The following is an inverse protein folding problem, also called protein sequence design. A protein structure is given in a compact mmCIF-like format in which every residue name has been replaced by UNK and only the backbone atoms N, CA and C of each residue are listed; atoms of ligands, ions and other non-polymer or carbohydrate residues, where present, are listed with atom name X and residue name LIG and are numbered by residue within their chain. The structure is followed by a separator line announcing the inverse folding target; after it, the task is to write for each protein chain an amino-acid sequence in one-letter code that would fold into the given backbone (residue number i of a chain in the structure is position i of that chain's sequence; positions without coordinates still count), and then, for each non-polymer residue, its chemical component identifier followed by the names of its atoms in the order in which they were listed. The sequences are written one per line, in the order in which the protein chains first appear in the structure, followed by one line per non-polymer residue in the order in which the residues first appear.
data_IF_549495240021
#
_entry.id   IF_549495240021
#
_cell.length_a   1.000
_cell.length_b   1.000
_cell.length_c   1.000
_cell.angle_alpha   90.00
_cell.angle_beta   90.00
_cell.angle_gamma   90.00
#
_symmetry.space_group_name_H-M   'P 1'
#
loop_
_entity.id
_entity.type
_entity.pdbx_description
1 polymer ?
#
# COMPACT_ATOMS: atom_id res chain seq x y z
N UNK A 1 -31.26 33.08 62.61
CA UNK A 1 -31.02 33.87 61.25
C UNK A 1 -29.82 33.63 60.45
N UNK A 2 -30.21 33.14 59.53
CA UNK A 2 -28.96 33.27 58.27
C UNK A 2 -27.70 31.97 58.39
N UNK A 3 -28.60 31.06 58.12
CA UNK A 3 -28.45 30.17 56.55
C UNK A 3 -26.57 30.42 55.85
N UNK A 4 -25.81 29.65 55.37
CA UNK A 4 -25.43 29.67 54.15
C UNK A 4 -24.47 28.47 53.80
N UNK A 5 -25.12 27.24 53.36
CA UNK A 5 -25.14 26.48 51.73
C UNK A 5 -24.04 26.56 51.37
N UNK A 6 -23.82 24.73 51.46
CA UNK A 6 -23.12 24.03 50.40
C UNK A 6 -23.56 24.01 49.19
N UNK A 7 -23.03 24.18 47.91
CA UNK A 7 -23.48 24.00 46.78
C UNK A 7 -22.29 22.86 46.39
N UNK A 8 -22.75 21.98 46.20
CA UNK A 8 -22.09 20.35 45.04
C UNK A 8 -23.16 20.43 44.02
N UNK A 9 -22.27 20.58 43.11
CA UNK A 9 -22.93 20.64 41.57
C UNK A 9 -22.03 18.96 40.89
N UNK A 10 -22.61 18.45 40.54
CA UNK A 10 -22.44 17.01 39.77
C UNK A 10 -22.58 17.45 38.62
N UNK A 11 -21.33 17.98 37.46
CA UNK A 11 -21.72 18.17 36.51
C UNK A 11 -21.65 16.51 35.52
N UNK A 12 -22.67 15.82 35.36
CA UNK A 12 -23.13 14.65 34.43
C UNK A 12 -22.57 15.56 32.95
N UNK A 13 -21.39 14.58 32.48
CA UNK A 13 -20.56 15.10 31.16
C UNK A 13 -21.09 13.99 30.17
N UNK A 14 -22.06 14.01 29.78
CA UNK A 14 -22.72 12.97 28.61
C UNK A 14 -21.67 12.87 27.34
N UNK A 15 -20.72 11.48 27.61
CA UNK A 15 -20.01 11.41 26.57
C UNK A 15 -20.58 11.21 25.25
N UNK A 16 -20.49 11.76 24.32
CA UNK A 16 -21.53 11.64 22.79
C UNK A 16 -20.26 10.66 22.03
N UNK A 17 -20.93 9.47 21.98
CA UNK A 17 -20.23 8.25 21.59
C UNK A 17 -20.38 8.69 20.07
N UNK A 18 -19.29 9.03 19.30
CA UNK A 18 -19.34 9.18 17.75
C UNK A 18 -20.05 8.20 17.73
N UNK A 19 -21.27 7.31 17.03
CA UNK A 19 -21.40 5.91 16.59
C UNK A 19 -20.67 6.33 14.87
N UNK A 20 -20.19 5.29 14.79
CA UNK A 20 -19.04 5.08 13.38
C UNK A 20 -20.00 4.44 12.59
N UNK A 21 -20.75 4.81 11.74
CA UNK A 21 -22.08 4.54 10.71
C UNK A 21 -21.18 2.99 10.26
N UNK A 22 -21.36 2.36 10.56
CA UNK A 22 -20.76 0.76 9.58
C UNK A 22 -21.65 0.64 8.84
N UNK A 23 -21.68 1.95 7.81
CA UNK A 23 -22.38 1.30 6.38
C UNK A 23 -21.97 0.08 6.04
N UNK A 24 -22.64 -1.03 5.68
CA UNK A 24 -22.63 -2.04 5.20
C UNK A 24 -21.72 -1.94 3.36
N UNK A 25 -20.78 -2.20 3.14
CA UNK A 25 -20.37 -2.28 1.79
C UNK A 25 -20.39 -3.26 1.48
N UNK A 26 -21.48 -3.99 1.11
CA UNK A 26 -21.61 -4.97 0.03
C UNK A 26 -21.50 -4.45 -1.52
N UNK A 27 -20.16 -4.65 -2.19
CA UNK A 27 -20.29 -3.91 -3.81
C UNK A 27 -18.93 -3.78 -4.02
N UNK A 28 -18.76 -3.92 -5.13
CA UNK A 28 -17.48 -3.74 -5.82
C UNK A 28 -17.38 -1.88 -5.63
N UNK A 29 -16.09 -1.56 -5.17
CA UNK A 29 -15.91 -0.15 -5.50
C UNK A 29 -14.79 -0.17 -6.25
N UNK A 30 -14.99 1.03 -7.37
CA UNK A 30 -13.87 1.71 -8.36
C UNK A 30 -13.81 3.00 -7.81
N UNK A 31 -12.51 3.25 -7.43
CA UNK A 31 -11.95 4.67 -7.05
C UNK A 31 -10.74 4.96 -7.91
N UNK A 32 -11.23 6.74 -8.97
CA UNK A 32 -10.54 7.17 -9.71
C UNK A 32 -9.88 8.10 -8.82
N UNK A 33 -8.44 8.24 -8.63
CA UNK A 33 -8.13 9.07 -7.51
C UNK A 33 -7.04 9.86 -8.33
N UNK A 34 -7.52 10.90 -8.54
CA UNK A 34 -6.69 12.18 -9.03
C UNK A 34 -7.03 14.00 -8.59
N UNK A 35 -6.05 14.57 -8.26
CA UNK A 35 -4.59 14.11 -8.34
C UNK A 35 -4.27 13.29 -7.14
N UNK A 36 -2.92 13.27 -7.29
CA UNK A 36 -2.40 12.39 -6.19
C UNK A 36 -2.36 13.45 -4.66
N UNK A 37 -2.41 12.82 -3.43
CA UNK A 37 -1.93 13.76 -2.26
C UNK A 37 -0.57 14.24 -2.49
N UNK A 38 0.07 13.41 -2.50
CA UNK A 38 1.67 13.66 -2.62
C UNK A 38 2.19 13.42 -3.81
N UNK A 39 2.90 14.28 -4.33
CA UNK A 39 3.38 13.98 -5.90
C UNK A 39 4.66 14.92 -5.98
N UNK A 40 5.43 14.51 -6.23
CA UNK A 40 7.28 14.69 -5.83
C UNK A 40 8.31 14.06 -6.16
N UNK A 41 8.98 14.79 -6.71
CA UNK A 41 10.26 14.35 -7.43
C UNK A 41 11.22 14.24 -6.16
N UNK A 42 11.92 13.03 -6.07
CA UNK A 42 12.83 12.59 -4.72
C UNK A 42 13.86 12.43 -5.31
N UNK A 43 14.75 13.49 -5.08
CA UNK A 43 16.82 13.69 -5.44
C UNK A 43 17.05 14.41 -4.80
N UNK A 44 18.24 14.22 -4.49
CA UNK A 44 19.22 14.63 -3.02
C UNK A 44 19.24 16.22 -3.61
N UNK A 45 19.18 16.22 -4.59
CA UNK A 45 19.13 17.85 -5.42
C UNK A 45 18.24 18.72 -5.76
N UNK A 46 17.43 18.22 -5.85
CA UNK A 46 16.15 18.68 -5.98
C UNK A 46 14.64 19.39 -4.71
N UNK A 47 14.70 20.75 -5.21
CA UNK A 47 13.56 21.10 -4.44
C UNK A 47 12.48 20.57 -3.69
N UNK A 48 12.55 20.54 -2.33
CA UNK A 48 11.27 20.12 -1.32
C UNK A 48 10.13 20.71 -1.85
N UNK A 49 9.01 20.02 -1.62
CA UNK A 49 7.62 21.09 -2.02
C UNK A 49 7.35 21.09 -3.54
N UNK A 50 6.58 21.80 -4.11
CA UNK A 50 5.78 22.06 -5.08
C UNK A 50 6.89 21.87 -6.75
N UNK A 51 6.85 21.12 -7.51
CA UNK A 51 7.79 21.06 -8.92
C UNK A 51 6.85 20.69 -9.60
N UNK A 52 6.70 21.31 -11.10
CA UNK A 52 6.41 21.13 -12.29
C UNK A 52 6.88 19.86 -13.06
N UNK A 53 7.73 18.77 -12.87
CA UNK A 53 8.24 17.82 -13.43
C UNK A 53 9.18 17.10 -12.62
N UNK A 54 8.74 15.72 -12.70
CA UNK A 54 9.69 15.31 -12.14
C UNK A 54 10.94 13.60 -12.96
N UNK A 55 12.16 13.65 -12.93
CA UNK A 55 12.74 13.02 -13.92
C UNK A 55 12.66 11.99 -13.39
N UNK A 56 13.35 11.03 -14.05
CA UNK A 56 13.86 9.75 -13.34
C UNK A 56 15.02 9.12 -14.41
N UNK A 57 16.29 8.59 -13.47
CA UNK A 57 17.76 8.41 -13.87
C UNK A 57 18.40 7.40 -12.92
N UNK A 58 19.26 7.35 -13.44
CA UNK A 58 20.66 6.32 -12.07
C UNK A 58 21.45 7.30 -12.51
N UNK A 59 22.60 7.10 -11.79
CA UNK A 59 23.73 7.56 -11.48
C UNK A 59 25.15 5.90 -11.64
N UNK A 60 24.49 5.05 -12.15
CA UNK A 60 25.22 4.09 -12.62
C UNK A 60 26.30 4.85 -13.90
N UNK A 61 27.51 4.17 -13.61
CA UNK A 61 28.45 5.05 -14.53
C UNK A 61 28.69 6.41 -14.50
N UNK A 62 28.18 7.17 -13.62
CA UNK A 62 28.77 8.75 -13.07
C UNK A 62 30.03 8.47 -12.77
N UNK A 63 31.09 9.77 -13.06
CA UNK A 63 32.22 9.89 -12.83
C UNK A 63 32.12 10.03 -11.06
N UNK A 64 31.27 10.36 -10.64
CA UNK A 64 31.16 11.14 -9.07
C UNK A 64 30.48 9.74 -7.72
N UNK A 65 30.65 8.74 -7.17
CA UNK A 65 30.03 8.15 -6.45
C UNK A 65 29.08 8.16 -5.59
N UNK A 66 28.70 7.36 -4.71
CA UNK A 66 28.46 7.34 -3.46
C UNK A 66 26.75 8.01 -3.51
N UNK A 67 26.07 7.74 -4.23
CA UNK A 67 24.46 7.55 -4.74
C UNK A 67 24.22 6.48 -4.75
N UNK A 68 22.95 6.42 -5.10
CA UNK A 68 21.59 5.34 -4.92
C UNK A 68 21.64 4.87 -6.49
N UNK A 69 21.61 3.53 -6.75
CA UNK A 69 21.24 3.16 -8.27
C UNK A 69 20.74 3.56 -8.90
N UNK A 70 19.08 3.79 -8.47
CA UNK A 70 18.09 4.62 -8.71
C UNK A 70 17.98 5.77 -8.38
N UNK A 71 19.02 6.93 -8.62
CA UNK A 71 18.61 7.93 -7.56
C UNK A 71 17.66 9.19 -7.80
N UNK A 72 17.12 9.23 -8.90
CA UNK A 72 16.09 10.37 -9.22
C UNK A 72 14.77 9.53 -9.44
N UNK A 73 13.50 9.56 -8.68
CA UNK A 73 12.13 9.06 -8.42
C UNK A 73 11.34 9.73 -8.41
N UNK A 74 10.22 9.18 -9.09
CA UNK A 74 8.89 10.31 -8.66
C UNK A 74 7.64 9.25 -7.85
N UNK A 75 8.09 10.02 -6.39
CA UNK A 75 7.06 9.63 -5.44
C UNK A 75 5.25 10.01 -5.71
N UNK A 76 4.28 9.23 -5.73
CA UNK A 76 3.03 9.74 -5.78
C UNK A 76 2.32 8.93 -4.38
N UNK A 77 1.31 9.76 -4.17
CA UNK A 77 0.55 9.50 -2.90
C UNK A 77 -1.03 9.58 -2.82
N UNK A 78 -1.58 8.50 -3.04
CA UNK A 78 -3.11 8.84 -3.40
C UNK A 78 -3.48 9.03 -2.33
N UNK A 79 -4.25 9.69 -1.64
CA UNK A 79 -5.58 9.37 -0.44
C UNK A 79 -6.45 8.74 -0.72
N UNK A 80 -7.12 7.31 -0.32
CA UNK A 80 -8.17 6.32 -0.91
C UNK A 80 -9.62 6.60 -0.02
N UNK A 81 -9.13 7.06 1.36
CA UNK A 81 -10.21 7.33 1.98
C UNK A 81 -11.19 8.02 1.76
N UNK A 82 -11.20 9.09 0.92
CA UNK A 82 -12.35 9.75 0.43
C UNK A 82 -13.74 8.94 -0.05
N UNK A 83 -13.18 7.42 -1.05
CA UNK A 83 -13.95 6.52 -1.38
C UNK A 83 -13.72 5.28 -1.27
N UNK A 84 -12.82 4.49 -0.70
CA UNK A 84 -12.72 3.90 -0.12
C UNK A 84 -12.68 3.65 1.22
N UNK A 85 -13.39 2.88 2.02
CA UNK A 85 -13.60 3.20 3.45
C UNK A 85 -12.03 2.86 4.18
N UNK A 86 -11.21 3.33 5.22
CA UNK A 86 -10.51 3.10 5.79
C UNK A 86 -10.70 2.42 6.77
N UNK A 87 -9.79 2.42 7.81
CA UNK A 87 -9.24 1.72 9.21
C UNK A 87 -10.23 0.48 9.44
N UNK A 88 -10.20 -0.47 8.24
CA UNK A 88 -10.79 -1.80 8.46
C UNK A 88 -9.73 -2.61 8.46
N UNK A 89 -9.69 -4.00 8.89
CA UNK A 89 -8.95 -4.80 8.76
C UNK A 89 -8.30 -5.34 7.40
N UNK A 90 -6.86 -5.56 7.09
CA UNK A 90 -6.61 -5.48 5.55
C UNK A 90 -6.92 -6.94 5.23
N UNK A 91 -7.64 -7.93 5.44
CA UNK A 91 -8.59 -9.43 5.00
C UNK A 91 -9.58 -8.25 4.47
N UNK A 92 -10.25 -7.45 4.74
CA UNK A 92 -11.23 -6.85 4.09
C UNK A 92 -11.96 -6.65 2.73
N UNK A 93 -10.34 -6.05 2.07
CA UNK A 93 -10.13 -6.01 0.78
C UNK A 93 -9.32 -6.82 0.08
N UNK A 94 -10.63 -7.01 -0.86
CA UNK A 94 -10.04 -7.87 -2.08
C UNK A 94 -9.84 -7.27 -3.48
N UNK A 95 -8.79 -6.83 -3.94
CA UNK A 95 -8.41 -6.23 -4.62
C UNK A 95 -8.51 -6.84 -6.04
N UNK A 96 -9.35 -6.37 -7.00
CA UNK A 96 -9.91 -6.99 -8.24
C UNK A 96 -8.81 -5.98 -9.19
N UNK A 97 -8.55 -4.82 -9.20
CA UNK A 97 -7.92 -3.85 -10.23
C UNK A 97 -7.01 -2.97 -9.40
N UNK A 98 -5.63 -2.28 -10.11
CA UNK A 98 -5.31 -1.73 -9.84
C UNK A 98 -4.39 -1.24 -10.88
N UNK A 99 -4.75 0.36 -10.83
CA UNK A 99 -4.02 0.92 -12.68
C UNK A 99 -2.93 1.98 -12.45
N UNK A 100 -1.97 2.67 -12.33
CA UNK A 100 -1.78 3.84 -12.12
C UNK A 100 -1.52 4.34 -13.32
N UNK A 101 -1.78 5.27 -13.86
CA UNK A 101 -1.67 6.54 -15.76
C UNK A 101 -0.40 7.47 -14.76
N UNK A 102 0.75 8.21 -15.43
CA UNK A 102 1.15 9.34 -15.73
C UNK A 102 1.73 9.85 -17.14
N UNK A 103 2.14 10.68 -17.28
CA UNK A 103 1.99 11.78 -18.37
C UNK A 103 3.61 12.21 -18.57
N UNK A 104 4.31 11.31 -19.34
CA UNK A 104 5.77 12.33 -20.38
C UNK A 104 5.39 13.78 -20.52
N UNK A 105 6.72 14.52 -19.62
CA UNK A 105 6.41 15.39 -20.44
C UNK A 105 8.13 15.45 -20.53
N UNK A 106 8.59 15.97 -21.84
CA UNK A 106 9.95 16.21 -22.28
C UNK A 106 9.94 17.60 -22.93
N UNK A 107 11.11 18.13 -22.96
CA UNK A 107 11.34 19.58 -22.90
C UNK A 107 11.22 20.06 -24.61
N UNK A 108 10.70 21.09 -24.93
CA UNK A 108 11.05 20.91 -26.31
C UNK A 108 12.47 21.29 -27.02
N UNK A 109 12.85 20.40 -27.79
CA UNK A 109 13.90 19.63 -28.31
C UNK A 109 14.96 18.65 -27.90
N UNK A 110 14.58 18.50 -26.98
CA UNK A 110 15.45 17.00 -25.92
C UNK A 110 15.29 15.80 -26.70
N UNK A 111 16.19 15.24 -26.80
CA UNK A 111 16.19 13.74 -27.46
C UNK A 111 15.24 12.96 -27.30
N UNK A 112 14.75 12.75 -25.72
CA UNK A 112 13.58 12.05 -25.43
C UNK A 112 14.16 10.73 -25.36
N UNK A 113 13.55 9.91 -24.61
CA UNK A 113 14.22 8.35 -24.28
C UNK A 113 13.42 7.17 -25.09
N UNK A 114 14.31 6.28 -25.17
CA UNK A 114 13.78 4.89 -26.02
C UNK A 114 12.58 4.28 -25.34
N UNK A 115 11.45 4.10 -26.12
CA UNK A 115 10.34 3.38 -25.01
C UNK A 115 11.36 1.65 -25.40
N UNK A 116 11.09 1.41 -23.89
CA UNK A 116 11.15 -0.66 -23.51
C UNK A 116 9.99 -0.75 -22.60
N UNK A 117 9.09 -1.31 -23.49
CA UNK A 117 8.03 -2.40 -22.47
C UNK A 117 8.06 -3.26 -21.82
N UNK A 118 9.47 -4.35 -21.69
CA UNK A 118 10.37 -5.23 -21.19
C UNK A 118 11.37 -5.31 -19.96
N UNK A 119 11.37 -6.26 -18.86
CA UNK A 119 12.01 -5.73 -18.15
C UNK A 119 13.96 -5.84 -17.92
N UNK A 120 14.57 -5.73 -17.70
CA UNK A 120 15.56 -5.56 -17.80
C UNK A 120 16.13 -6.89 -16.82
N UNK A 121 16.98 -7.66 -17.39
CA UNK A 121 18.15 -8.21 -15.90
C UNK A 121 19.51 -6.83 -15.38
N UNK A 122 19.55 -6.59 -14.11
CA UNK A 122 20.26 -5.27 -13.50
C UNK A 122 21.73 -5.96 -14.44
N UNK A 123 22.21 -6.79 -14.50
CA UNK A 123 23.38 -6.69 -15.10
C UNK A 123 23.28 -6.12 -16.24
N UNK A 124 22.69 -5.83 -17.23
CA UNK A 124 22.56 -4.92 -18.17
C UNK A 124 22.38 -3.40 -17.91
N UNK A 125 22.55 -2.86 -16.65
CA UNK A 125 22.77 -1.90 -16.52
C UNK A 125 24.21 -1.68 -15.64
N UNK A 126 24.75 -2.47 -15.36
CA UNK A 126 26.21 -2.11 -15.03
C UNK A 126 27.10 -1.06 -16.10
N UNK A 127 28.37 -0.59 -15.65
CA UNK A 127 28.70 0.24 -16.26
C UNK A 127 29.71 -0.74 -17.23
N UNK A 128 30.04 -0.42 -18.29
CA UNK A 128 31.02 -0.45 -19.19
C UNK A 128 32.04 -1.29 -19.17
N UNK A 129 32.43 -2.83 -19.22
CA UNK A 129 33.54 -3.54 -18.73
C UNK A 129 33.43 -4.29 -17.11
N UNK A 130 32.44 -3.47 -16.74
CA UNK A 130 32.37 -4.72 -15.39
C UNK A 130 32.28 -6.17 -15.90
N UNK A 131 32.98 -7.33 -15.04
CA UNK A 131 32.80 -8.59 -15.69
C UNK A 131 31.40 -9.35 -15.62
N UNK A 132 31.11 -8.71 -14.91
CA UNK A 132 29.59 -9.10 -14.33
C UNK A 132 28.27 -8.60 -15.61
N UNK A 133 29.00 -7.28 -16.04
CA UNK A 133 27.88 -6.53 -17.54
C UNK A 133 27.45 -8.06 -18.37
N UNK A 134 25.95 -7.94 -18.43
CA UNK A 134 25.37 -8.62 -19.57
C UNK A 134 25.11 -7.88 -20.76
N UNK A 135 24.85 -8.22 -21.99
CA UNK A 135 23.57 -7.36 -22.96
C UNK A 135 22.70 -7.23 -22.60
N UNK A 136 22.09 -5.95 -23.26
CA UNK A 136 20.53 -5.59 -23.01
C UNK A 136 19.87 -6.32 -24.20
N UNK A 137 18.94 -7.19 -24.12
CA UNK A 137 18.06 -7.91 -25.12
C UNK A 137 17.36 -6.66 -26.34
N UNK A 138 16.97 -5.53 -25.57
CA UNK A 138 16.50 -4.54 -26.54
C UNK A 138 16.91 -3.07 -26.28
N UNK A 139 16.06 -2.34 -27.01
CA UNK A 139 16.58 -0.84 -27.38
C UNK A 139 16.16 0.45 -25.55
N UNK A 140 16.25 0.73 -25.00
CA UNK A 140 15.97 1.90 -23.93
C UNK A 140 16.40 1.24 -23.02
N UNK A 141 15.31 1.65 -21.73
CA UNK A 141 15.39 1.07 -20.35
C UNK A 141 13.76 1.06 -20.20
N UNK A 142 13.34 -0.40 -18.76
CA UNK A 142 12.23 -0.08 -18.68
C UNK A 142 11.64 1.18 -17.44
N UNK A 143 10.66 1.37 -17.65
CA UNK A 143 10.26 2.69 -16.72
C UNK A 143 9.31 1.73 -15.68
N UNK A 144 9.61 1.85 -14.39
CA UNK A 144 8.88 0.74 -13.38
C UNK A 144 8.47 1.46 -12.45
N UNK A 145 7.31 0.80 -11.66
CA UNK A 145 6.46 0.76 -10.85
C UNK A 145 6.85 0.06 -9.64
N UNK A 146 7.56 0.82 -8.43
CA UNK A 146 7.77 0.11 -7.43
C UNK A 146 6.71 0.86 -5.86
N UNK A 147 6.55 -0.41 -5.13
CA UNK A 147 6.07 0.02 -3.72
C UNK A 147 6.61 0.74 -3.05
N UNK A 148 6.61 1.65 -1.84
CA UNK A 148 7.34 2.34 -1.43
C UNK A 148 7.79 1.67 0.31
N UNK A 149 8.53 1.98 0.58
CA UNK A 149 8.95 1.80 2.09
C UNK A 149 9.67 3.01 2.75
N UNK A 150 9.41 3.58 4.17
CA UNK A 150 10.68 4.37 4.68
C UNK A 150 11.48 4.12 5.53
N UNK A 151 12.72 5.07 5.63
CA UNK A 151 14.00 4.75 6.95
C UNK A 151 13.85 6.09 7.49
N UNK A 152 14.16 5.54 8.59
CA UNK A 152 14.72 6.89 9.81
C UNK A 152 13.42 7.47 9.53
N UNK A 153 13.43 8.79 10.75
CA UNK A 153 12.72 9.71 11.64
C UNK A 153 12.39 10.90 10.77
N UNK A 154 11.09 11.08 11.14
CA UNK A 154 10.64 12.42 11.14
C UNK A 154 11.63 13.84 11.93
N UNK A 155 12.94 14.82 11.57
CA UNK A 155 13.62 15.13 12.24
C UNK A 155 13.21 16.29 12.91
N UNK A 156 11.86 16.48 13.20
CA UNK A 156 11.41 17.69 14.44
C UNK A 156 10.44 16.55 15.02
N UNK A 157 9.89 15.22 14.85
CA UNK A 157 8.72 14.81 16.08
C UNK A 157 9.55 13.42 16.39
N UNK A 158 10.67 12.79 15.99
CA UNK A 158 11.75 11.74 15.65
C UNK A 158 10.54 10.09 15.69
N UNK A 159 9.33 10.24 15.11
CA UNK A 159 8.59 9.19 14.58
C UNK A 159 9.16 8.47 13.94
N UNK A 160 8.67 7.67 13.41
CA UNK A 160 9.77 6.56 12.25
C UNK A 160 8.60 7.65 11.04
N UNK A 161 9.18 7.43 9.87
CA UNK A 161 8.37 7.72 8.31
C UNK A 161 7.83 6.52 8.03
N UNK A 162 6.23 7.17 7.47
CA UNK A 162 5.04 6.42 6.88
C UNK A 162 4.34 7.14 6.07
N UNK A 163 4.12 6.23 5.27
CA UNK A 163 2.89 6.68 4.68
C UNK A 163 1.85 8.43 4.96
N UNK A 164 1.83 7.90 6.31
CA UNK A 164 0.99 9.14 6.92
C UNK A 164 1.53 10.53 7.30
N UNK A 165 2.93 10.44 7.56
CA UNK A 165 3.48 11.58 8.22
C UNK A 165 4.47 11.83 6.97
N UNK A 166 4.94 10.99 5.67
CA UNK A 166 5.48 11.54 4.87
C UNK A 166 4.81 13.00 3.88
N UNK A 167 5.13 13.90 3.63
CA UNK A 167 4.26 14.86 3.11
C UNK A 167 5.21 15.82 1.90
N UNK A 168 4.61 16.38 0.97
CA UNK A 168 5.68 16.76 -0.23
C UNK A 168 7.09 17.80 0.38
N UNK A 169 6.65 18.14 1.17
CA UNK A 169 7.46 19.10 2.27
C UNK A 169 8.49 18.59 3.07
N UNK A 170 8.39 17.21 3.35
CA UNK A 170 9.00 16.52 4.34
C UNK A 170 11.09 16.80 3.65
N UNK A 171 11.74 16.14 4.27
CA UNK A 171 13.47 16.65 3.81
C UNK A 171 13.40 15.36 2.67
N UNK A 172 14.44 15.51 1.90
CA UNK A 172 14.30 13.84 1.04
C UNK A 172 15.25 12.80 1.99
N UNK A 173 15.90 12.92 2.63
CA UNK A 173 17.24 12.19 3.21
C UNK A 173 16.60 12.35 4.93
N UNK A 174 16.93 10.90 5.26
CA UNK A 174 17.01 10.78 7.03
C UNK A 174 18.40 11.72 7.56
N UNK A 175 19.14 11.81 7.21
CA UNK A 175 20.29 12.72 7.69
C UNK A 175 20.96 13.57 7.16
N UNK A 176 21.12 14.99 7.84
CA UNK A 176 21.65 15.84 7.01
C UNK A 176 23.47 15.82 7.60
N UNK A 177 24.14 16.87 6.85
CA UNK A 177 23.77 16.96 5.58
C UNK A 177 23.75 16.39 4.52
N UNK A 178 22.26 16.68 3.65
CA UNK A 178 22.43 15.86 2.22
C UNK A 178 23.30 15.46 1.71
N UNK A 179 24.34 15.11 1.80
CA UNK A 179 25.82 14.23 1.38
C UNK A 179 25.37 13.41 -0.22
N UNK A 180 26.62 13.18 -0.39
CA UNK A 180 26.67 12.15 -1.30
C UNK A 180 26.41 10.89 -0.76
N UNK A 181 25.21 10.29 -0.60
CA UNK A 181 24.97 8.81 0.87
C UNK A 181 24.04 7.95 0.08
N UNK A 182 24.64 7.14 0.00
CA UNK A 182 23.79 5.68 -0.71
C UNK A 182 23.11 5.72 0.29
N UNK A 183 21.44 5.26 0.53
CA UNK A 183 20.60 4.81 1.04
C UNK A 183 20.10 5.59 2.36
N UNK A 184 20.52 7.08 1.76
CA UNK A 184 19.93 7.93 3.25
C UNK A 184 18.60 8.40 2.55
N UNK A 185 17.70 8.25 1.68
CA UNK A 185 16.76 9.01 1.10
C UNK A 185 15.53 8.17 2.09
N UNK A 186 14.11 9.29 2.43
CA UNK A 186 13.73 8.92 3.25
C UNK A 186 12.37 8.01 3.23
N UNK A 187 12.47 8.25 1.45
CA UNK A 187 11.09 7.31 0.87
C UNK A 187 11.86 6.69 -0.03
N UNK A 188 12.11 4.60 -0.34
CA UNK A 188 12.42 4.34 -1.22
C UNK A 188 11.71 3.03 -1.70
N UNK A 189 11.76 2.64 -3.17
CA UNK A 189 11.24 2.01 -3.77
C UNK A 189 11.48 0.31 -2.57
N UNK A 190 10.47 -0.67 -3.14
CA UNK A 190 10.86 -1.52 -1.95
C UNK A 190 9.95 -2.84 -4.14
N UNK A 191 10.53 -3.82 -3.62
CA UNK A 191 9.54 -4.97 -4.55
C UNK A 191 9.74 -6.35 -3.37
N UNK A 192 8.84 -7.22 -3.85
CA UNK A 192 8.81 -8.64 -3.05
C UNK A 192 9.37 -9.76 -3.83
N UNK A 193 10.41 -10.15 -3.04
CA UNK A 193 10.52 -11.69 -2.64
C UNK A 193 9.50 -12.83 -3.39
N UNK A 194 10.11 -13.50 -3.83
CA UNK A 194 9.45 -15.28 -3.68
C UNK A 194 8.51 -15.51 -2.92
N UNK A 195 8.51 -14.86 -1.99
CA UNK A 195 7.61 -15.26 -0.40
C UNK A 195 7.33 -14.43 0.15
N UNK A 196 7.54 -12.97 -0.73
CA UNK A 196 6.25 -11.92 -0.59
C UNK A 196 7.38 -11.12 0.37
N UNK A 197 8.87 -11.39 0.66
CA UNK A 197 9.50 -10.07 1.75
C UNK A 197 10.07 -9.23 1.23
N UNK A 198 10.03 -8.09 1.62
CA UNK A 198 10.00 -6.78 1.01
C UNK A 198 11.65 -6.68 0.68
N UNK A 199 12.39 -6.41 -0.30
CA UNK A 199 13.73 -6.04 -0.57
C UNK A 199 14.08 -4.71 -0.46
N UNK A 200 14.80 -3.84 -0.86
CA UNK A 200 15.44 -2.61 -1.30
C UNK A 200 15.59 -2.21 -2.44
N UNK A 201 14.89 -1.87 -3.63
CA UNK A 201 15.71 -1.81 -5.04
C UNK A 201 16.09 -0.98 -5.02
N UNK A 202 16.47 0.36 -4.10
CA UNK A 202 17.63 1.67 -4.40
C UNK A 202 18.97 1.02 -5.20
N UNK A 203 19.59 -0.04 -4.88
CA UNK A 203 20.98 -0.28 -5.61
C UNK A 203 20.75 -2.05 -6.01
N UNK A 204 20.05 -2.27 -6.40
CA UNK A 204 19.75 -3.62 -6.86
C UNK A 204 20.67 -3.61 -7.71
N UNK A 205 21.55 -3.15 -8.60
CA UNK A 205 22.51 -3.40 -9.82
C UNK A 205 23.92 -3.29 -8.90
N UNK A 206 24.34 -2.25 -8.06
CA UNK A 206 25.81 -2.66 -7.88
C UNK A 206 26.18 -2.77 -6.49
N UNK A 207 24.98 -2.95 -5.76
CA UNK A 207 25.16 -3.27 -4.19
C UNK A 207 25.10 -5.59 -4.41
N UNK A 208 26.11 -5.77 -3.34
CA UNK A 208 25.92 -7.41 -3.58
C UNK A 208 25.52 -7.98 -2.61
N UNK A 209 24.34 -9.13 -2.71
CA UNK A 209 24.70 -9.86 -3.87
C UNK A 209 23.72 -8.99 -4.45
N UNK A 210 23.47 -8.99 -6.43
CA UNK A 210 22.59 -8.43 -6.92
C UNK A 210 21.65 -9.35 -6.71
N UNK A 211 20.92 -8.51 -7.35
CA UNK A 211 18.89 -8.91 -7.84
C UNK A 211 18.70 -8.25 -9.09
N UNK A 212 17.66 -8.77 -9.79
CA UNK A 212 16.48 -8.78 -10.77
C UNK A 212 15.37 -8.28 -9.77
N UNK A 213 15.08 -6.80 -9.82
CA UNK A 213 14.05 -6.51 -9.12
C UNK A 213 12.50 -7.19 -10.08
N UNK A 214 11.49 -6.80 -9.09
CA UNK A 214 10.71 -7.06 -9.60
C UNK A 214 9.20 -6.41 -9.06
N UNK A 215 9.27 -5.14 -10.67
CA UNK A 215 8.56 -4.20 -10.07
C UNK A 215 6.85 -4.69 -9.99
N UNK A 216 5.94 -4.00 -9.33
CA UNK A 216 4.30 -3.89 -9.44
C UNK A 216 4.35 -3.87 -10.77
N UNK A 217 4.67 -2.95 -11.69
CA UNK A 217 4.34 -3.32 -13.49
C UNK A 217 5.62 -2.65 -13.87
N UNK A 218 5.62 -2.74 -14.89
CA UNK A 218 6.62 -2.57 -16.28
C UNK A 218 5.30 -0.85 -16.87
N UNK A 219 5.66 0.05 -17.15
CA UNK A 219 5.15 1.41 -17.92
C UNK A 219 4.91 1.02 -19.27
N UNK A 220 3.80 0.66 -19.66
CA UNK A 220 3.13 1.02 -21.52
C UNK A 220 2.68 2.06 -21.81
N UNK A 221 3.22 2.00 -22.90
CA UNK A 221 2.88 3.70 -23.96
C UNK A 221 2.14 3.04 -24.91
N UNK A 222 0.36 3.00 -25.16
CA UNK A 222 -0.28 2.73 -26.07
C UNK A 222 0.24 3.23 -27.01
N UNK A 223 0.55 3.07 -28.63
CA UNK A 223 0.96 3.76 -29.55
C UNK A 223 2.19 3.89 -29.70
N UNK A 224 3.03 3.74 -29.23
CA UNK A 224 4.78 3.99 -29.11
C UNK A 224 5.19 2.52 -29.64
N UNK A 225 6.04 2.56 -30.37
CA UNK A 225 6.74 1.28 -30.77
C UNK A 225 7.86 0.94 -29.87
N UNK A 226 8.09 -0.67 -29.28
CA UNK A 226 9.27 -0.71 -28.70
C UNK A 226 10.25 -0.20 -29.37
N UNK A 227 11.98 0.06 -29.14
CA UNK A 227 12.38 0.57 -29.74
C UNK A 227 12.64 2.55 -30.24
N UNK A 228 11.31 2.62 -30.06
CA UNK A 228 10.96 4.04 -30.67
C UNK A 228 10.98 5.17 -29.72
N UNK A 229 11.68 6.34 -30.02
CA UNK A 229 11.57 7.00 -28.58
C UNK A 229 10.02 7.98 -28.70
N UNK A 230 10.11 8.07 -27.10
CA UNK A 230 8.79 8.66 -26.87
C UNK A 230 8.16 9.68 -27.03
N UNK A 231 7.36 9.99 -27.32
CA UNK A 231 6.40 11.36 -27.95
C UNK A 231 6.43 12.12 -26.63
N UNK A 232 6.26 13.44 -26.71
CA UNK A 232 5.89 14.32 -25.59
C UNK A 232 4.21 14.02 -25.43
N UNK A 233 3.89 14.16 -24.00
CA UNK A 233 2.37 14.11 -23.80
C UNK A 233 1.68 13.02 -23.50
N UNK A 234 2.81 11.74 -23.76
CA UNK A 234 2.58 10.20 -24.14
C UNK A 234 2.28 9.90 -22.46
N UNK A 235 1.02 8.76 -22.25
CA UNK A 235 0.57 8.51 -21.24
C UNK A 235 1.52 6.95 -20.86
N UNK A 236 1.73 6.82 -19.61
CA UNK A 236 2.45 5.78 -19.53
C UNK A 236 1.41 4.92 -18.68
N UNK A 237 1.19 3.75 -18.73
CA UNK A 237 -0.30 2.92 -18.23
C UNK A 237 0.91 1.65 -17.33
N UNK A 238 0.74 1.91 -15.71
CA UNK A 238 1.03 0.36 -15.12
C UNK A 238 -0.13 -0.24 -14.21
N UNK A 239 -0.46 -1.16 -14.95
CA UNK A 239 -1.49 -2.24 -14.56
C UNK A 239 -0.58 -3.13 -13.86
N UNK A 240 -1.01 -2.60 -12.27
CA UNK A 240 -0.22 -3.51 -11.37
C UNK A 240 -0.69 -5.04 -11.23
N UNK A 241 0.48 -6.04 -11.60
CA UNK A 241 0.22 -7.14 -11.06
C UNK A 241 -0.22 -7.96 -9.70
N UNK A 242 -1.59 -8.25 -9.33
CA UNK A 242 -1.39 -8.68 -8.05
C UNK A 242 -1.26 -10.40 -7.87
N UNK A 243 -1.07 -10.28 -8.86
CA UNK A 243 -0.50 -12.35 -9.22
C UNK A 243 1.33 -12.07 -8.15
N UNK A 244 1.85 -11.06 -8.10
CA UNK A 244 3.12 -10.91 -7.67
C UNK A 244 3.06 -11.46 -6.05
N UNK A 245 4.01 -11.91 -5.09
CA UNK A 245 4.05 -12.04 -3.86
C UNK A 245 3.90 -10.89 -2.89
N UNK A 246 3.66 -10.53 -2.23
CA UNK A 246 3.10 -9.37 -1.41
C UNK A 246 2.49 -8.11 -1.98
N UNK A 247 2.20 -8.02 -3.45
CA UNK A 247 1.54 -6.84 -3.54
C UNK A 247 0.45 -6.37 -3.25
N UNK A 248 -0.61 -7.65 -3.24
CA UNK A 248 -1.91 -7.45 -2.98
C UNK A 248 -1.85 -7.03 -1.41
N UNK A 249 -0.97 -7.58 -0.20
CA UNK A 249 -0.78 -7.30 0.99
C UNK A 249 -0.25 -6.18 1.20
N UNK A 250 0.25 -5.49 0.44
CA UNK A 250 1.22 -3.84 0.14
C UNK A 250 -0.38 -2.87 0.27
N UNK A 251 -1.29 -3.14 -0.86
CA UNK A 251 -2.20 -2.48 -1.47
C UNK A 251 -3.09 -2.38 -0.41
N UNK A 252 -3.79 -3.80 -0.18
CA UNK A 252 -4.73 -3.33 1.23
C UNK A 252 -4.30 -3.22 2.52
N UNK A 253 -3.10 -3.10 2.86
CA UNK A 253 -2.44 -2.09 3.93
C UNK A 253 -2.48 -0.80 3.44
N UNK A 254 -2.60 -0.59 2.49
CA UNK A 254 -2.39 1.26 2.37
C UNK A 254 -3.86 1.74 1.83
N UNK A 255 -4.27 0.74 1.95
CA UNK A 255 -6.17 0.93 2.30
C UNK A 255 -6.80 0.88 3.82
N UNK A 256 -6.43 0.62 4.30
CA UNK A 256 -6.38 0.41 5.20
C UNK A 256 -6.19 1.20 5.83
N UNK A 257 -4.92 2.14 6.01
CA UNK A 257 -4.69 3.48 6.35
C UNK A 257 -5.22 4.25 5.42
N UNK A 258 -5.87 4.14 4.77
CA UNK A 258 -6.40 5.30 3.80
C UNK A 258 -5.84 5.86 2.70
N UNK A 259 -4.32 5.26 2.38
CA UNK A 259 -3.24 5.72 1.39
C UNK A 259 -2.42 4.98 0.77
N UNK A 260 -2.29 5.29 -0.86
CA UNK A 260 -1.47 4.36 -1.28
C UNK A 260 -0.10 4.78 -1.78
N UNK A 261 0.90 4.72 -1.65
CA UNK A 261 1.99 5.61 -2.04
C UNK A 261 2.83 4.70 -2.92
N UNK A 262 3.15 4.81 -3.97
CA UNK A 262 3.60 4.40 -4.88
C UNK A 262 5.49 5.15 -5.42
N UNK A 263 5.89 4.41 -6.65
CA UNK A 263 7.56 4.96 -6.66
C UNK A 263 7.76 4.57 -8.33
N UNK A 264 7.66 5.96 -9.33
CA UNK A 264 8.02 5.08 -10.45
C UNK A 264 9.77 5.41 -10.59
N UNK A 265 10.01 4.66 -11.18
CA UNK A 265 11.95 5.00 -11.29
C UNK A 265 12.14 4.44 -12.68
N UNK A 266 13.48 4.38 -12.83
CA UNK A 266 14.14 3.59 -14.23
C UNK A 266 15.89 4.06 -14.13
N UNK A 267 16.35 3.16 -14.63
CA UNK A 267 18.09 2.81 -15.00
C UNK A 267 18.58 3.67 -16.16
N UNK A 268 17.33 4.90 -16.85
CA UNK A 268 18.11 5.33 -17.97
C UNK A 268 19.43 5.91 -17.05
N UNK A 269 20.36 6.22 -18.29
CA UNK A 269 21.46 6.96 -17.67
C UNK A 269 21.24 8.37 -17.66
N UNK A 270 21.84 9.30 -16.67
CA UNK A 270 21.82 11.02 -16.38
C UNK A 270 23.15 11.23 -17.04
N UNK A 271 23.79 11.98 -17.70
CA UNK A 271 25.00 12.30 -17.38
C UNK A 271 25.11 13.51 -16.49
N UNK A 272 26.35 12.74 -15.69
CA UNK A 272 27.01 13.55 -14.32
C UNK A 272 25.51 14.48 -13.72
N UNK A 273 24.22 13.73 -12.86
CA UNK A 273 23.41 14.29 -12.32
C UNK A 273 22.46 15.16 -13.23
N UNK A 274 22.04 15.01 -14.17
CA UNK A 274 21.09 15.37 -15.15
C UNK A 274 22.24 16.39 -15.90
N UNK A 275 23.29 16.83 -16.00
CA UNK A 275 23.77 17.40 -17.00
C UNK A 275 23.83 16.80 -18.63
N UNK A 276 24.07 17.24 -19.51
CA UNK A 276 23.75 16.73 -20.71
C UNK A 276 22.49 16.79 -21.48
N UNK A 277 22.14 16.29 -22.36
CA UNK A 277 21.05 15.36 -23.10
C UNK A 277 20.23 14.99 -22.33
N UNK A 278 18.72 15.46 -22.25
CA UNK A 278 17.49 14.43 -21.51
C UNK A 278 17.67 13.58 -22.47
N UNK A 279 18.01 12.63 -21.82
CA UNK A 279 17.52 11.20 -22.84
C UNK A 279 17.11 10.45 -21.74
N UNK A 280 16.53 10.57 -20.74
CA UNK A 280 15.89 9.93 -19.96
C UNK A 280 14.47 10.66 -19.87
N UNK A 281 13.37 9.62 -18.66
CA UNK A 281 12.10 10.33 -18.68
C UNK A 281 11.43 11.37 -17.98
N UNK A 282 11.38 12.62 -18.04
CA UNK A 282 10.79 13.50 -17.05
C UNK A 282 9.36 13.35 -17.24
N UNK A 283 8.16 13.04 -16.19
CA UNK A 283 7.04 13.12 -15.84
C UNK A 283 6.68 14.08 -15.05
N UNK A 284 4.99 14.46 -16.19
CA UNK A 284 4.53 16.09 -15.77
C UNK A 284 4.14 15.39 -14.05
N UNK A 285 4.10 16.65 -13.05
CA UNK A 285 3.10 16.37 -11.66
C UNK A 285 2.08 16.87 -11.82
N UNK A 286 1.30 17.05 -10.72
CA UNK A 286 0.36 18.10 -10.56
C UNK A 286 0.49 19.39 -10.49
N UNK A 287 1.60 19.75 -10.17
CA UNK A 287 1.62 21.44 -10.80
C UNK A 287 2.03 21.62 -12.13
N UNK A 288 2.19 20.72 -13.01
CA UNK A 288 2.14 21.45 -14.39
C UNK A 288 1.06 21.74 -15.13
N UNK A 289 1.04 22.56 -15.42
CA UNK A 289 -0.23 23.26 -15.64
C UNK A 289 -0.75 23.04 -17.45
N UNK A 290 0.21 21.87 -18.12
CA UNK A 290 -0.36 21.68 -19.01
C UNK A 290 -0.21 20.24 -19.25
N UNK A 291 0.03 19.36 -18.23
CA UNK A 291 -0.53 17.85 -18.18
C UNK A 291 -1.83 17.36 -17.45
N UNK A 292 -2.52 16.36 -17.70
CA UNK A 292 -3.00 15.63 -16.67
C UNK A 292 -1.96 15.18 -15.90
N UNK A 293 -2.46 15.26 -14.47
CA UNK A 293 -2.06 14.92 -13.29
C UNK A 293 -1.76 13.52 -13.04
N UNK A 294 -0.93 12.63 -12.61
CA UNK A 294 -1.11 11.14 -12.36
C UNK A 294 -2.15 10.59 -11.91
N UNK A 295 -3.03 9.48 -12.02
CA UNK A 295 -4.49 8.84 -11.59
C UNK A 295 -4.16 7.55 -10.78
N UNK A 296 -4.97 7.12 -10.25
CA UNK A 296 -4.76 5.79 -9.46
C UNK A 296 -6.26 5.64 -9.67
N UNK A 297 -6.22 4.36 -10.54
CA UNK A 297 -7.44 3.58 -10.37
C UNK A 297 -7.55 2.71 -9.97
N UNK A 298 -8.41 1.66 -8.74
CA UNK A 298 -8.53 0.70 -7.62
C UNK A 298 -9.85 0.04 -8.11
N UNK A 299 -10.08 -0.74 -8.05
CA UNK A 299 -11.33 -1.23 -7.98
C UNK A 299 -11.12 -2.44 -6.93
N UNK A 300 -11.89 -2.42 -6.24
CA UNK A 300 -11.71 -3.56 -4.30
C UNK A 300 -13.09 -3.57 -4.01
N UNK A 301 -13.66 -5.06 -3.88
CA UNK A 301 -14.83 -5.88 -3.37
C UNK A 301 -14.00 -5.34 -1.50
N UNK A 302 -14.86 -5.19 -0.91
CA UNK A 302 -15.48 -5.12 0.62
C UNK A 302 -16.15 -6.49 1.11
N UNK A 303 -15.09 -7.08 1.21
CA UNK A 303 -15.54 -8.27 2.30
C UNK A 303 -16.31 -8.09 3.49
N UNK A 304 -17.03 -8.52 4.05
CA UNK A 304 -17.67 -7.97 5.79
C UNK A 304 -17.91 -9.93 6.00
N UNK A 305 -16.66 -10.27 6.96
CA UNK A 305 -16.98 -11.60 7.78
C UNK A 305 -18.96 -11.13 8.48
N UNK A 306 -19.69 -12.15 8.15
CA UNK A 306 -21.15 -11.92 8.53
C UNK A 306 -21.47 -13.76 9.51
N UNK A 307 -21.61 -13.91 10.28
CA UNK A 307 -22.14 -15.02 10.78
C UNK A 307 -23.28 -15.49 10.22
N UNK A 308 -23.50 -16.48 9.27
CA UNK A 308 -24.87 -16.55 9.67
C UNK A 308 -25.12 -17.43 10.45
N UNK A 309 -26.97 -17.60 11.05
CA UNK A 309 -27.48 -18.75 11.82
C UNK A 309 -26.96 -20.30 11.49
N UNK A 310 -27.25 -20.70 12.22
CA UNK A 310 -26.97 -22.48 12.29
C UNK A 310 -27.91 -22.81 11.01
N UNK A 311 -28.54 -22.10 10.60
CA UNK A 311 -29.49 -22.69 9.21
C UNK A 311 -28.57 -22.34 7.77
N UNK A 312 -27.84 -21.41 8.16
CA UNK A 312 -27.04 -20.87 6.74
C UNK A 312 -27.73 -19.35 6.37
N UNK A 313 -28.39 -18.70 7.09
CA UNK A 313 -28.93 -17.67 6.67
C UNK A 313 -28.52 -16.77 7.77
N UNK A 314 -27.95 -15.66 6.39
CA UNK A 314 -27.70 -14.35 7.40
C UNK A 314 -28.90 -13.86 8.69
N UNK A 315 -28.09 -13.77 9.43
CA UNK A 315 -29.04 -13.35 11.04
C UNK A 315 -29.61 -11.69 10.28
N UNK A 316 -30.42 -11.56 10.96
CA UNK A 316 -31.51 -10.90 10.36
C UNK A 316 -30.59 -9.03 10.10
N UNK A 317 -30.19 -8.73 8.89
CA UNK A 317 -29.64 -7.78 8.59
C UNK A 317 -29.69 -6.13 9.26
N UNK A 318 -28.72 -6.15 9.44
CA UNK A 318 -28.76 -4.38 9.43
C UNK A 318 -28.38 -4.17 8.35
N UNK A 319 -28.77 -2.80 7.62
CA UNK A 319 -29.66 -3.33 6.21
C UNK A 319 -28.26 -3.16 4.86
N UNK A 320 -28.60 -4.23 4.44
CA UNK A 320 -27.49 -4.70 3.49
C UNK A 320 -27.41 -5.92 3.40
N UNK A 321 -27.38 -6.40 1.57
CA UNK A 321 -27.20 -8.04 1.54
C UNK A 321 -26.02 -7.96 1.24
N UNK A 322 -25.44 -8.54 1.98
CA UNK A 322 -23.96 -9.43 2.26
C UNK A 322 -23.90 -11.01 1.71
N UNK A 323 -23.12 -11.32 0.79
CA UNK A 323 -23.39 -12.73 0.61
C UNK A 323 -22.45 -13.06 2.08
N UNK A 324 -23.02 -14.29 2.63
CA UNK A 324 -22.50 -15.43 3.61
C UNK A 324 -21.34 -15.85 3.18
N UNK A 325 -20.04 -16.08 4.27
CA UNK A 325 -19.18 -16.72 3.85
C UNK A 325 -19.16 -18.65 3.78
N UNK A 326 -20.27 -18.77 4.22
CA UNK A 326 -20.78 -20.18 3.98
C UNK A 326 -20.54 -20.72 5.02
N UNK A 327 -20.07 -20.22 6.02
CA UNK A 327 -19.38 -20.81 7.50
C UNK A 327 -20.51 -20.43 8.38
N UNK A 328 -21.16 -21.73 9.05
CA UNK A 328 -22.58 -21.93 10.08
C UNK A 328 -21.44 -22.05 11.76
N UNK A 329 -22.14 -21.48 12.84
CA UNK A 329 -22.29 -21.63 13.87
C UNK A 329 -21.77 -23.41 14.31
N UNK A 330 -22.14 -24.24 13.59
CA UNK A 330 -21.91 -25.57 13.59
C UNK A 330 -20.04 -25.64 12.91
N UNK A 331 -19.77 -25.38 11.79
CA UNK A 331 -18.45 -25.62 11.57
C UNK A 331 -17.31 -24.79 12.84
N UNK A 332 -17.67 -23.42 13.24
CA UNK A 332 -17.05 -22.82 14.58
C UNK A 332 -17.25 -23.58 15.84
N UNK A 333 -18.29 -24.60 16.32
CA UNK A 333 -18.34 -25.54 17.23
C UNK A 333 -17.27 -26.73 17.11
N UNK A 334 -17.56 -27.31 15.79
CA UNK A 334 -16.50 -28.55 15.48
C UNK A 334 -15.37 -27.76 15.23
N UNK A 335 -14.71 -26.56 14.90
CA UNK A 335 -13.39 -26.15 14.72
C UNK A 335 -12.72 -26.01 16.51
N UNK A 336 -13.66 -25.69 17.57
CA UNK A 336 -12.85 -25.39 18.78
C UNK A 336 -12.80 -26.82 19.61
N UNK A 337 -13.93 -27.41 18.73
CA UNK A 337 -14.26 -28.89 20.06
C UNK A 337 -12.86 -30.16 19.51
N UNK A 338 -12.74 -29.46 18.05
CA UNK A 338 -11.83 -31.04 16.95
C UNK A 338 -9.77 -30.12 18.08
N UNK A 339 -9.71 -28.96 18.38
CA UNK A 339 -8.35 -28.66 17.97
C UNK A 339 -7.71 -28.51 19.26
N UNK A 340 -8.71 -28.22 20.47
CA UNK A 340 -8.33 -28.14 22.02
C UNK A 340 -7.88 -27.15 22.40
N UNK A 341 -8.16 -26.04 21.56
CA UNK A 341 -7.64 -24.50 21.50
C UNK A 341 -7.98 -23.54 22.90
N UNK A 342 -9.09 -24.49 23.43
CA UNK A 342 -9.67 -23.16 24.98
C UNK A 342 -10.22 -25.02 25.66
N UNK A 343 -9.95 -25.92 25.28
CA UNK A 343 -10.02 -26.79 25.75
C UNK A 343 -8.45 -27.85 26.88
N UNK A 344 -8.14 -27.11 27.76
CA UNK A 344 -7.88 -27.66 29.09
C UNK A 344 -8.64 -28.46 29.38
N UNK A 345 -8.56 -30.16 29.21
CA UNK A 345 -9.66 -30.99 30.02
C UNK A 345 -10.00 -30.59 31.10
N UNK A 346 -10.41 -30.14 32.00
CA UNK A 346 -10.77 -30.59 33.49
C UNK A 346 -12.72 -30.57 33.05
N UNK A 347 -13.04 -32.00 32.82
CA UNK A 347 -13.75 -32.88 32.98
C UNK A 347 -14.62 -32.28 34.85
N UNK A 348 -15.24 -31.15 34.49
CA UNK A 348 -16.07 -31.16 35.94
C UNK A 348 -17.35 -32.10 36.10
N UNK A 349 -17.21 -32.58 37.20
CA UNK A 349 -17.44 -34.02 37.41
C UNK A 349 -19.02 -34.81 36.80
N UNK A 350 -19.57 -33.77 35.91
CA UNK A 350 -21.30 -34.03 35.20
C UNK A 350 -20.40 -34.48 33.79
N UNK A 351 -19.60 -34.27 33.01
CA UNK A 351 -19.61 -34.79 31.84
C UNK A 351 -20.23 -34.05 31.07
N UNK A 352 -20.70 -32.54 31.09
CA UNK A 352 -21.11 -31.86 30.36
C UNK A 352 -19.46 -30.59 29.91
N UNK A 353 -19.50 -30.79 28.63
CA UNK A 353 -18.43 -30.37 27.86
C UNK A 353 -18.75 -29.07 27.91
N UNK A 354 -17.87 -27.73 28.54
CA UNK A 354 -17.84 -25.90 28.58
C UNK A 354 -18.40 -25.53 27.08
N UNK A 355 -19.21 -25.71 26.49
CA UNK A 355 -19.59 -25.37 25.27
C UNK A 355 -19.44 -24.13 24.82
N UNK A 356 -18.50 -23.38 24.64
CA UNK A 356 -18.90 -21.55 24.55
C UNK A 356 -19.64 -21.23 23.25
N UNK A 357 -21.25 -21.00 24.52
CA UNK A 357 -22.35 -20.70 23.71
C UNK A 357 -21.81 -19.38 22.79
N UNK A 358 -22.32 -19.03 21.37
CA UNK A 358 -21.93 -17.72 20.71
C UNK A 358 -22.99 -16.85 21.30
N UNK A 359 -22.73 -15.78 22.18
CA UNK A 359 -23.56 -15.03 22.41
C UNK A 359 -23.87 -14.09 20.99
N UNK A 360 -25.35 -13.52 21.00
CA UNK A 360 -25.75 -12.51 20.35
C UNK A 360 -25.17 -10.90 20.59
N UNK A 361 -24.99 -10.05 19.84
CA UNK A 361 -24.82 -8.79 20.19
C UNK A 361 -24.76 -8.14 21.03
N UNK A 362 -25.59 -8.05 21.62
CA UNK A 362 -26.45 -8.27 23.05
C UNK A 362 -26.40 -9.14 24.58
N UNK A 363 -25.32 -9.55 24.19
CA UNK A 363 -24.67 -10.60 25.43
C UNK A 363 -25.72 -12.00 25.73
N UNK A 364 -26.52 -12.10 24.82
CA UNK A 364 -27.79 -13.29 25.13
C UNK A 364 -27.18 -14.54 24.86
N UNK A 365 -27.26 -15.79 25.40
CA UNK A 365 -26.70 -16.90 24.64
C UNK A 365 -27.55 -17.42 23.47
N UNK A 366 -26.98 -17.58 22.84
CA UNK A 366 -28.12 -18.44 21.11
C UNK A 366 -28.26 -19.91 21.69
N UNK A 367 -29.42 -20.30 20.92
CA UNK A 367 -29.97 -21.39 21.68
C UNK A 367 -29.21 -22.09 20.81
N UNK A 368 -28.78 -23.80 21.36
CA UNK A 368 -29.49 -24.55 21.54
C UNK A 368 -29.30 -24.99 23.38
N UNK A 369 -28.33 -23.77 23.78
CA UNK A 369 -27.65 -24.02 25.36
C UNK A 369 -28.45 -23.27 26.73
N UNK A 370 -29.64 -23.36 26.60
CA UNK A 370 -30.11 -22.58 28.05
C UNK A 370 -29.63 -22.85 28.91
N UNK A 371 -28.89 -22.13 30.21
CA UNK A 371 -28.12 -22.99 30.87
C UNK A 371 -26.70 -22.70 31.16
N UNK A 372 -26.33 -22.42 30.08
CA UNK A 372 -24.63 -22.35 30.10
C UNK A 372 -24.70 -20.72 30.02
N UNK A 373 -23.55 -19.93 31.45
CA UNK A 373 -23.02 -18.62 31.17
C UNK A 373 -22.07 -18.57 30.29
N UNK A 374 -22.99 -17.31 29.67
CA UNK A 374 -22.09 -16.59 28.77
C UNK A 374 -20.58 -16.33 29.32
N UNK A 375 -19.60 -16.71 28.59
CA UNK A 375 -17.88 -17.00 28.84
C UNK A 375 -17.67 -15.20 29.02
N UNK A 376 -18.49 -14.35 28.02
CA UNK A 376 -18.31 -12.75 27.60
C UNK A 376 -17.30 -12.35 26.86
N UNK A 377 -17.29 -13.34 25.84
CA UNK A 377 -17.22 -13.31 24.60
C UNK A 377 -18.73 -13.88 22.96
N UNK A 378 -18.91 -11.84 23.25
CA UNK A 378 -20.07 -11.20 22.06
C UNK A 378 -19.31 -11.64 20.65
N UNK A 379 -20.84 -12.48 19.95
CA UNK A 379 -20.16 -12.21 17.97
C UNK A 379 -19.48 -11.23 17.71
N UNK A 380 -19.60 -9.90 18.14
CA UNK A 380 -18.00 -9.13 17.68
C UNK A 380 -16.83 -9.45 17.62
N UNK A 381 -16.07 -10.13 19.00
CA UNK A 381 -14.78 -10.77 19.46
C UNK A 381 -14.61 -11.85 18.68
N UNK A 382 -16.12 -12.65 17.93
CA UNK A 382 -15.63 -14.13 17.29
C UNK A 382 -15.36 -13.47 15.76
N UNK A 383 -15.90 -12.64 15.33
CA UNK A 383 -15.83 -11.64 14.10
C UNK A 383 -14.48 -10.85 14.21
N UNK A 384 -14.21 -10.44 15.17
CA UNK A 384 -12.95 -10.05 15.39
C UNK A 384 -11.64 -11.11 15.40
N UNK A 385 -11.66 -12.25 16.09
CA UNK A 385 -11.03 -13.17 15.95
C UNK A 385 -10.95 -14.01 14.65
N UNK A 386 -11.86 -14.32 14.07
CA UNK A 386 -12.14 -14.79 12.91
C UNK A 386 -11.46 -13.92 11.49
N UNK A 387 -12.10 -12.88 11.49
CA UNK A 387 -11.26 -11.89 10.37
C UNK A 387 -9.97 -12.03 10.65
N UNK A 388 -9.16 -12.55 11.62
CA UNK A 388 -7.58 -12.34 11.85
C UNK A 388 -7.15 -13.71 11.41
N UNK A 389 -7.91 -14.69 11.29
CA UNK A 389 -7.48 -16.08 11.35
C UNK A 389 -8.54 -17.07 9.89
N UNK A 390 -9.48 -16.23 9.47
CA UNK A 390 -9.54 -16.58 8.05
C UNK A 390 -9.63 -15.48 7.09
N UNK A 391 -9.31 -15.65 5.68
CA UNK A 391 -9.48 -14.38 4.25
C UNK A 391 -11.10 -14.66 5.12
N UNK A 392 -11.78 -13.57 4.96
CA UNK A 392 -13.23 -13.18 4.87
C UNK A 392 -13.70 -12.93 3.34
N UNK A 393 -12.72 -13.06 2.30
CA UNK A 393 -12.73 -13.08 0.48
C UNK A 393 -12.13 -14.47 0.07
N UNK A 394 -12.73 -15.82 -0.51
CA UNK A 394 -12.41 -16.33 -1.51
C UNK A 394 -11.42 -15.62 -2.85
#
# INVERSE_FOLDING_TARGET
MSTSTIFSLAALGSLAGTQLNSAAYAGEITANISPPALDRWMYPFGPAGPRATASLYTTIGSSIEGFDDRDAQYLLGFDTSPTIPAARPISTYRIISATLTARVTVDDGAPGFVFDPTSDPATSSLAAGDPAQTADPDAGKPIELFACAYRGNHPTTDEPWSALNYVQTSPFSTLEPIGFARGNRAVYPIDFDSAGLARDVSNNVTDLPRFDPRPLAVGQASGVLAGATVPNNTAFVFSIDLTKPGVEQYLRQGLSIGRINLLVTSLHNAQDFGSGPVVYPVFATRFNPLATPASLQITVSLCTADIADDQGTPLAQSPGNVPNSGVNEGDYNAFFAADGFFFQSSLGPAGVGLFCDIADDQGNPLPPAPGVSNNGVNEGDYNAFFNNLFLPCP
#
